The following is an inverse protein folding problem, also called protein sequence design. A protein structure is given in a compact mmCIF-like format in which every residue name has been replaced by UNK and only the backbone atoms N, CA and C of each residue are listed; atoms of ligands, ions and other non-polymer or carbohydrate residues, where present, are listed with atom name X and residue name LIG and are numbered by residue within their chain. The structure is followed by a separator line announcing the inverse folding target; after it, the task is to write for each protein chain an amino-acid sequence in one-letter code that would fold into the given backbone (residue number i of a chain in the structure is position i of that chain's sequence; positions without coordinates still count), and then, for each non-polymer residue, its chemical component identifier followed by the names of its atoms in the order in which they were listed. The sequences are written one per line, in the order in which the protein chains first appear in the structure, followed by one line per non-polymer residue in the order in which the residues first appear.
data_IF_450393299426
#
_entry.id   IF_450393299426
#
_cell.length_a   1.000
_cell.length_b   1.000
_cell.length_c   1.000
_cell.angle_alpha   90.00
_cell.angle_beta   90.00
_cell.angle_gamma   90.00
#
_symmetry.space_group_name_H-M   'P 1'
#
loop_
_entity.id
_entity.type
_entity.pdbx_description
1 polymer ?
#
# COMPACT_ATOMS: atom_id res chain seq x y z
N UNK A 1 -17.31 0.14 -13.59
CA UNK A 1 -17.86 1.40 -12.49
C UNK A 1 -16.29 1.15 -12.24
N UNK A 2 -16.09 2.59 -11.51
CA UNK A 2 -15.28 2.82 -10.42
C UNK A 2 -15.07 2.53 -9.01
N UNK A 3 -14.15 1.31 -8.38
CA UNK A 3 -13.93 1.01 -6.93
C UNK A 3 -12.25 1.65 -6.28
N UNK A 4 -12.56 1.81 -5.45
CA UNK A 4 -11.45 1.86 -5.00
C UNK A 4 -11.25 1.15 -3.63
N UNK A 5 -10.34 1.05 -4.07
CA UNK A 5 -10.47 -0.44 -2.39
C UNK A 5 -9.07 -1.03 -1.66
N UNK A 6 -9.02 -1.02 -0.45
CA UNK A 6 -8.04 -0.89 0.37
C UNK A 6 -7.95 -1.79 1.38
N UNK A 7 -7.05 -2.84 0.65
CA UNK A 7 -7.07 -4.62 1.49
C UNK A 7 -6.46 -5.03 2.58
N UNK A 8 -6.15 -4.56 2.86
CA UNK A 8 -4.53 -4.80 3.73
C UNK A 8 -5.13 -3.73 5.29
N UNK A 9 -5.27 -4.20 5.98
CA UNK A 9 -5.72 -3.01 7.12
C UNK A 9 -5.80 -4.35 8.36
N UNK A 10 -5.39 -3.62 9.82
CA UNK A 10 -5.76 -4.26 10.99
C UNK A 10 -6.72 -4.23 12.08
N UNK A 11 -7.16 -5.42 12.87
CA UNK A 11 -8.33 -4.73 13.58
C UNK A 11 -7.70 -4.22 14.99
N UNK A 12 -8.74 -3.94 15.90
CA UNK A 12 -8.01 -3.69 17.30
C UNK A 12 -7.73 -5.30 17.84
N UNK A 13 -7.17 -6.14 17.49
CA UNK A 13 -7.33 -7.58 18.07
C UNK A 13 -5.71 -7.88 17.23
N UNK A 14 -4.77 -6.79 16.84
CA UNK A 14 -3.89 -6.57 16.17
C UNK A 14 -2.81 -6.11 17.08
N UNK A 15 -1.77 -6.27 17.52
CA UNK A 15 -0.36 -5.49 18.16
C UNK A 15 -0.63 -3.50 17.52
N UNK A 16 -0.36 -2.47 18.47
CA UNK A 16 0.02 -1.44 17.95
C UNK A 16 -1.72 -0.53 17.18
N UNK A 17 -2.12 -1.42 17.25
CA UNK A 17 -3.73 -1.18 16.42
C UNK A 17 -4.51 -0.26 17.51
N UNK A 18 -4.97 0.48 16.87
CA UNK A 18 -6.34 1.62 17.63
C UNK A 18 -7.26 0.65 17.97
N UNK A 19 -8.38 0.57 18.86
CA UNK A 19 -8.66 0.42 20.03
C UNK A 19 -10.19 0.68 18.95
N UNK A 20 -10.22 1.61 18.38
CA UNK A 20 -11.33 1.87 17.32
C UNK A 20 -11.10 0.95 15.66
N UNK A 21 -10.48 0.76 15.67
CA UNK A 21 -10.31 -0.49 14.32
C UNK A 21 -11.35 -1.67 14.61
N UNK A 22 -12.60 -1.17 14.46
CA UNK A 22 -13.74 -1.78 14.72
C UNK A 22 -14.66 -2.33 13.23
N UNK A 23 -15.81 -2.76 13.01
CA UNK A 23 -16.72 -2.07 11.93
C UNK A 23 -17.20 -1.16 11.87
N UNK A 24 -17.80 -0.82 12.87
CA UNK A 24 -18.60 0.71 12.81
C UNK A 24 -17.68 1.72 12.67
N UNK A 25 -16.61 2.10 13.36
CA UNK A 25 -15.96 3.03 13.03
C UNK A 25 -14.97 2.84 11.59
N UNK A 26 -14.75 1.55 11.37
CA UNK A 26 -13.91 0.91 9.79
C UNK A 26 -15.16 1.70 8.61
N UNK A 27 -15.98 1.20 8.42
CA UNK A 27 -17.19 1.66 7.96
C UNK A 27 -17.13 3.11 7.94
N UNK A 28 -17.44 4.33 8.67
CA UNK A 28 -17.76 5.11 8.69
C UNK A 28 -16.53 5.89 8.28
N UNK A 29 -14.96 5.21 8.45
CA UNK A 29 -13.77 6.22 8.11
C UNK A 29 -13.89 5.62 6.27
N UNK A 30 -13.88 4.28 6.11
CA UNK A 30 -14.23 3.98 4.69
C UNK A 30 -15.03 5.05 3.73
N UNK A 31 -16.00 5.13 3.99
CA UNK A 31 -16.89 6.27 3.72
C UNK A 31 -16.11 7.71 3.39
N UNK A 32 -15.51 8.30 4.79
CA UNK A 32 -14.89 9.50 5.02
C UNK A 32 -13.44 9.66 3.74
N UNK A 33 -13.14 8.55 3.71
CA UNK A 33 -11.91 8.29 2.61
C UNK A 33 -12.78 8.22 1.11
N UNK A 34 -13.90 7.61 1.09
CA UNK A 34 -14.06 7.51 -0.37
C UNK A 34 -13.70 5.63 -0.46
N UNK A 35 -13.48 4.81 -0.01
CA UNK A 35 -12.87 3.62 0.27
C UNK A 35 -14.10 2.98 -0.29
N UNK A 36 -14.36 2.06 -1.36
CA UNK A 36 -15.80 1.53 -1.93
C UNK A 36 -15.43 -0.20 -1.32
N UNK A 37 -14.33 -0.96 -1.40
CA UNK A 37 -14.23 -1.90 -0.60
C UNK A 37 -12.77 -1.99 0.08
N UNK A 38 -13.01 -2.48 1.63
CA UNK A 38 -12.25 -2.31 2.75
C UNK A 38 -11.93 -3.93 2.89
N UNK A 39 -10.75 -4.21 2.38
CA UNK A 39 -10.34 -5.18 3.59
C UNK A 39 -10.78 -5.72 4.49
N UNK A 40 -11.12 -6.79 5.61
CA UNK A 40 -11.41 -6.80 6.63
C UNK A 40 -10.25 -6.43 7.66
N UNK A 41 -9.31 -7.33 7.46
CA UNK A 41 -8.27 -7.76 8.47
C UNK A 41 -8.23 -8.66 9.26
N UNK A 42 -7.11 -9.56 9.55
CA UNK A 42 -7.14 -10.33 10.57
C UNK A 42 -8.23 -11.52 10.85
N UNK A 43 -8.90 -11.96 10.28
CA UNK A 43 -9.88 -13.14 9.98
C UNK A 43 -9.57 -14.46 10.98
N UNK A 44 -8.45 -13.85 10.79
CA UNK A 44 -7.96 -15.36 11.72
C UNK A 44 -8.13 -15.11 13.08
N UNK A 45 -8.18 -14.24 13.83
CA UNK A 45 -8.53 -14.03 14.93
C UNK A 45 -9.37 -14.86 15.31
N UNK A 46 -10.07 -15.29 16.46
CA UNK A 46 -11.06 -16.18 16.73
C UNK A 46 -12.63 -15.37 17.24
N UNK A 47 -12.05 -13.85 17.62
CA UNK A 47 -12.92 -12.81 17.84
C UNK A 47 -13.39 -12.03 17.11
N UNK A 48 -12.27 -11.88 15.97
CA UNK A 48 -12.48 -11.20 15.36
C UNK A 48 -13.34 -11.75 14.01
N UNK A 49 -12.91 -13.03 13.47
CA UNK A 49 -13.97 -14.10 13.10
C UNK A 49 -15.30 -13.88 13.11
N UNK A 50 -15.65 -14.21 15.09
CA UNK A 50 -17.18 -14.31 15.19
C UNK A 50 -18.16 -13.14 14.75
N UNK A 51 -16.95 -11.81 15.06
CA UNK A 51 -17.95 -10.73 14.92
C UNK A 51 -18.14 -10.23 13.48
N UNK A 52 -17.51 -10.56 12.35
CA UNK A 52 -17.33 -10.68 11.00
C UNK A 52 -18.24 -11.27 10.96
N UNK A 53 -18.43 -12.59 11.26
CA UNK A 53 -19.89 -13.97 10.73
C UNK A 53 -21.36 -13.60 11.68
N UNK A 54 -21.02 -12.41 12.53
CA UNK A 54 -22.34 -11.90 13.00
C UNK A 54 -22.93 -10.28 12.73
N UNK A 55 -21.68 -10.09 11.50
CA UNK A 55 -22.37 -8.65 11.37
C UNK A 55 -22.25 -7.74 10.04
N UNK A 56 -21.56 -8.99 8.89
CA UNK A 56 -21.28 -8.97 7.77
C UNK A 56 -22.37 -9.78 7.28
N UNK A 57 -23.20 -8.86 5.98
CA UNK A 57 -23.84 -9.42 5.05
C UNK A 57 -23.38 -10.02 3.63
N UNK A 58 -23.71 -10.97 3.62
CA UNK A 58 -22.92 -11.47 2.50
C UNK A 58 -23.89 -11.22 0.81
N UNK A 59 -22.89 -10.31 -0.12
CA UNK A 59 -23.27 -10.17 -1.48
C UNK A 59 -23.61 -11.19 -2.27
N UNK A 60 -23.21 -12.53 -1.78
CA UNK A 60 -23.06 -13.93 -2.49
C UNK A 60 -22.11 -13.84 -3.86
N UNK A 61 -21.09 -12.90 -3.64
CA UNK A 61 -20.03 -12.95 -4.67
C UNK A 61 -18.90 -12.43 -4.45
N UNK A 62 -18.81 -13.09 -2.86
CA UNK A 62 -17.46 -13.31 -2.42
C UNK A 62 -17.50 -11.82 -1.71
N UNK A 63 -17.84 -10.66 -1.36
CA UNK A 63 -17.46 -9.66 -1.30
C UNK A 63 -18.59 -9.91 -0.29
N UNK A 64 -18.64 -9.11 0.77
CA UNK A 64 -19.89 -8.64 2.35
C UNK A 64 -19.78 -7.53 2.30
N UNK A 65 -21.01 -6.81 3.06
CA UNK A 65 -21.64 -5.43 3.15
C UNK A 65 -21.94 -5.37 4.91
N UNK A 66 -21.30 -4.01 4.90
CA UNK A 66 -21.62 -3.70 6.13
C UNK A 66 -21.76 -2.09 6.51
N UNK A 67 -23.07 -1.48 6.96
CA UNK A 67 -23.43 0.16 6.57
C UNK A 67 -22.98 0.37 5.15
N UNK A 68 -23.51 -0.23 4.00
CA UNK A 68 -23.21 0.51 2.76
C UNK A 68 -21.93 0.26 2.22
N UNK A 69 -20.82 -0.68 3.05
CA UNK A 69 -19.30 -0.19 2.84
C UNK A 69 -19.15 -1.91 2.21
N UNK A 70 -18.68 -2.23 1.18
CA UNK A 70 -18.08 -3.50 0.56
C UNK A 70 -16.63 -4.16 1.47
N UNK A 71 -17.31 -5.37 1.63
CA UNK A 71 -16.18 -5.94 3.04
C UNK A 71 -15.07 -7.28 2.04
N UNK A 72 -13.87 -7.08 1.69
CA UNK A 72 -13.26 -8.12 1.14
C UNK A 72 -12.51 -9.24 2.72
N UNK A 73 -12.62 -10.03 2.54
CA UNK A 73 -11.77 -11.33 3.91
C UNK A 73 -11.08 -11.34 3.21
N UNK A 74 -9.87 -10.14 4.62
CA UNK A 74 -8.55 -10.35 4.35
C UNK A 74 -8.07 -10.59 5.46
N UNK A 75 -6.94 -11.10 5.52
CA UNK A 75 -6.02 -11.51 6.60
C UNK A 75 -4.40 -11.35 6.69
N UNK A 76 -3.46 -10.80 7.62
CA UNK A 76 -1.93 -10.99 6.89
C UNK A 76 -1.82 -12.23 8.37
N UNK A 77 -0.90 -13.16 7.59
CA UNK A 77 -0.30 -14.00 8.41
C UNK A 77 1.26 -13.82 8.61
N UNK A 78 2.21 -14.06 9.74
CA UNK A 78 3.39 -13.61 9.77
C UNK A 78 4.16 -15.13 10.51
N UNK A 79 4.92 -15.37 9.06
CA UNK A 79 5.59 -16.77 8.73
C UNK A 79 6.92 -16.59 9.10
N UNK A 80 7.67 -17.28 10.36
CA UNK A 80 8.63 -17.16 10.76
C UNK A 80 9.55 -18.87 10.80
N UNK A 81 10.87 -18.85 10.41
CA UNK A 81 11.39 -20.13 10.22
C UNK A 81 12.95 -19.77 9.90
N UNK A 82 13.65 -21.10 10.22
CA UNK A 82 15.17 -20.92 9.92
C UNK A 82 15.69 -21.74 8.08
N UNK A 83 16.20 -20.97 7.44
CA UNK A 83 16.59 -21.41 6.22
C UNK A 83 17.97 -20.99 5.43
N UNK A 84 19.24 -21.94 5.76
CA UNK A 84 20.29 -21.76 4.98
C UNK A 84 20.83 -20.59 5.86
N UNK A 85 20.65 -20.97 7.27
CA UNK A 85 21.84 -20.86 8.55
C UNK A 85 20.82 -18.94 8.98
N UNK A 86 19.58 -18.50 8.27
CA UNK A 86 19.05 -17.46 8.67
C UNK A 86 17.84 -17.25 9.07
N UNK A 87 17.08 -16.86 10.08
CA UNK A 87 15.99 -16.39 10.45
C UNK A 87 15.55 -15.71 9.54
N UNK A 88 14.57 -16.52 8.56
CA UNK A 88 13.55 -15.34 7.53
C UNK A 88 12.32 -15.17 8.40
N UNK A 89 11.80 -14.16 7.60
CA UNK A 89 10.38 -13.72 8.26
C UNK A 89 10.05 -12.98 7.12
N UNK A 90 8.52 -13.43 7.10
CA UNK A 90 7.79 -13.09 5.75
C UNK A 90 6.43 -12.75 6.54
N UNK A 91 5.77 -11.84 5.90
CA UNK A 91 4.45 -11.43 5.88
C UNK A 91 3.88 -12.11 4.75
N UNK A 92 2.66 -12.48 4.93
CA UNK A 92 1.39 -12.80 3.85
C UNK A 92 0.06 -12.74 3.87
N UNK A 93 -0.36 -11.87 3.06
CA UNK A 93 -1.57 -11.35 2.47
C UNK A 93 -2.57 -12.64 2.28
N UNK A 94 -3.32 -12.83 3.22
CA UNK A 94 -4.32 -13.93 2.25
C UNK A 94 -5.78 -13.33 2.01
N UNK A 95 -6.15 -13.44 0.56
CA UNK A 95 -7.63 -12.97 -0.04
C UNK A 95 -8.37 -13.99 -0.18
N UNK A 96 -9.71 -14.13 0.56
CA UNK A 96 -10.81 -15.12 0.49
C UNK A 96 -12.01 -15.02 0.39
N UNK A 97 -12.69 -15.60 -0.67
CA UNK A 97 -14.12 -15.49 -0.77
C UNK A 97 -14.91 -15.37 -0.12
N UNK A 98 -14.90 -16.54 0.96
CA UNK A 98 -16.23 -17.07 2.12
C UNK A 98 -15.40 -17.27 3.72
N UNK A 99 -16.85 -17.13 4.28
CA UNK A 99 -16.31 -17.48 5.67
C UNK A 99 -16.24 -18.69 6.12
N UNK A 100 -16.92 -19.49 4.93
CA UNK A 100 -16.60 -21.02 5.32
C UNK A 100 -15.16 -21.18 4.58
N UNK A 101 -14.88 -20.60 3.56
CA UNK A 101 -12.79 -20.74 3.49
C UNK A 101 -12.16 -20.03 4.46
N UNK A 102 -12.23 -18.91 5.36
CA UNK A 102 -12.12 -18.75 6.58
C UNK A 102 -11.92 -19.93 7.86
N UNK A 103 -13.15 -19.95 7.91
CA UNK A 103 -12.86 -21.55 8.93
C UNK A 103 -12.43 -22.43 8.71
N UNK A 104 -12.12 -23.22 7.55
CA UNK A 104 -11.81 -24.12 6.62
C UNK A 104 -9.95 -23.76 7.19
N UNK A 105 -9.65 -23.12 6.42
CA UNK A 105 -8.00 -22.30 6.97
C UNK A 105 -7.47 -22.02 8.37
N UNK A 106 -8.35 -21.01 8.95
CA UNK A 106 -8.41 -20.80 10.58
C UNK A 106 -8.29 -22.55 11.17
N UNK A 107 -9.10 -23.19 11.07
CA UNK A 107 -8.63 -24.42 11.46
C UNK A 107 -7.47 -25.29 11.01
N UNK A 108 -7.25 -25.47 9.95
CA UNK A 108 -5.53 -25.63 9.92
C UNK A 108 -4.35 -25.09 10.40
N UNK A 109 -4.42 -23.68 10.21
CA UNK A 109 -3.51 -22.67 10.95
C UNK A 109 -3.84 -22.94 12.55
N UNK A 110 -4.57 -22.89 13.13
CA UNK A 110 -4.26 -23.41 14.81
C UNK A 110 -3.57 -24.59 15.13
N UNK A 111 -3.16 -25.41 14.26
CA UNK A 111 -2.51 -26.64 14.47
C UNK A 111 -1.36 -25.97 14.34
N UNK A 112 -1.12 -25.04 13.76
CA UNK A 112 0.61 -24.53 13.61
C UNK A 112 0.84 -23.17 14.66
N UNK A 113 0.13 -23.00 15.02
CA UNK A 113 0.22 -21.19 16.19
C UNK A 113 -1.20 -20.89 16.66
N UNK A 114 -0.60 -20.02 17.35
CA UNK A 114 -2.16 -19.72 18.50
C UNK A 114 -2.64 -18.53 17.93
N UNK A 115 -3.82 -18.44 16.96
CA UNK A 115 -4.55 -17.41 16.09
C UNK A 115 -5.11 -16.49 17.16
N UNK A 116 -5.33 -16.67 18.34
CA UNK A 116 -5.38 -15.93 19.70
C UNK A 116 -4.54 -14.85 20.00
N UNK A 117 -3.52 -15.25 19.93
CA UNK A 117 -2.41 -14.57 20.44
C UNK A 117 -2.34 -12.98 19.26
N UNK A 118 -2.59 -12.38 18.43
CA UNK A 118 -2.92 -11.52 17.90
C UNK A 118 -3.30 -11.25 16.65
N UNK A 119 -4.04 -10.21 16.08
CA UNK A 119 -4.86 -10.01 14.99
C UNK A 119 -3.57 -10.40 13.67
N UNK A 120 -2.73 -10.67 13.93
CA UNK A 120 -1.59 -11.06 12.66
C UNK A 120 -1.24 -12.27 13.28
N UNK A 121 -1.26 -13.28 13.39
CA UNK A 121 -0.90 -15.14 14.14
C UNK A 121 0.29 -14.92 13.55
N UNK A 122 1.64 -15.01 14.35
CA UNK A 122 2.78 -15.32 14.56
C UNK A 122 2.82 -17.30 14.06
N UNK A 123 3.49 -17.67 12.94
CA UNK A 123 3.28 -19.39 12.49
C UNK A 123 4.85 -19.53 12.36
N UNK A 124 5.63 -20.64 13.11
CA UNK A 124 6.37 -21.12 13.06
C UNK A 124 6.76 -22.18 11.63
N UNK A 125 6.64 -21.33 10.46
CA UNK A 125 5.98 -22.50 9.45
C UNK A 125 7.09 -21.49 8.42
N UNK A 126 7.03 -22.08 6.92
CA UNK A 126 7.84 -21.52 6.02
C UNK A 126 6.79 -20.59 5.25
N UNK A 127 6.75 -19.91 4.16
CA UNK A 127 5.86 -19.33 3.27
C UNK A 127 5.28 -20.29 2.51
N UNK A 128 6.42 -21.14 2.00
CA UNK A 128 5.88 -22.38 0.71
C UNK A 128 4.95 -23.60 1.85
N UNK A 129 5.22 -23.67 2.85
CA UNK A 129 4.33 -24.72 3.94
C UNK A 129 3.05 -23.78 4.18
N UNK A 130 3.09 -22.42 4.74
CA UNK A 130 2.06 -21.49 4.64
C UNK A 130 1.05 -21.79 3.62
N UNK A 131 1.70 -21.63 2.44
CA UNK A 131 0.99 -21.60 0.91
C UNK A 131 0.47 -23.18 0.37
N UNK A 132 0.96 -24.85 0.86
CA UNK A 132 0.50 -25.65 0.77
C UNK A 132 -1.05 -25.75 1.62
N UNK A 133 -0.52 -25.60 3.04
CA UNK A 133 -1.90 -25.97 4.02
C UNK A 133 -3.04 -24.87 3.68
N UNK A 134 -2.58 -23.52 3.31
CA UNK A 134 -3.77 -22.51 3.14
C UNK A 134 -4.39 -23.41 1.67
N UNK A 135 -3.67 -23.58 0.29
CA UNK A 135 -4.67 -24.45 -0.63
C UNK A 135 -4.78 -25.46 -0.64
N UNK A 136 -4.47 -26.48 0.31
CA UNK A 136 -4.99 -27.51 0.56
C UNK A 136 -6.35 -27.25 0.75
N UNK A 137 -7.01 -26.95 1.71
CA UNK A 137 -8.45 -26.66 2.28
C UNK A 137 -9.05 -25.43 1.05
N UNK A 138 -8.41 -24.39 0.95
CA UNK A 138 -9.08 -23.28 0.04
C UNK A 138 -7.97 -22.77 -0.91
N UNK A 139 -8.57 -23.88 -2.02
CA UNK A 139 -7.28 -23.44 -3.67
C UNK A 139 -7.68 -22.22 -3.85
N UNK A 140 -9.02 -21.68 -4.00
CA UNK A 140 -9.00 -19.92 -3.91
C UNK A 140 -8.78 -19.03 -3.26
N UNK A 141 -7.58 -18.81 -2.42
CA UNK A 141 -7.59 -18.31 -1.30
C UNK A 141 -6.52 -17.44 -2.04
N UNK A 142 -6.48 -16.56 -2.41
CA UNK A 142 -5.21 -15.68 -3.16
C UNK A 142 -3.99 -15.39 -1.69
N UNK A 143 -2.37 -15.63 -2.21
CA UNK A 143 -1.73 -15.27 -0.99
C UNK A 143 -0.79 -14.54 -1.93
N UNK A 144 -0.25 -13.28 -1.20
CA UNK A 144 0.26 -12.48 -1.65
C UNK A 144 1.06 -11.76 -0.37
N UNK A 145 2.76 -11.64 -0.63
CA UNK A 145 4.03 -11.14 0.18
C UNK A 145 3.24 -10.14 0.37
N UNK A 146 3.17 -9.77 1.80
CA UNK A 146 2.60 -8.21 2.25
C UNK A 146 3.94 -7.05 2.19
N UNK A 147 3.30 -5.71 1.86
CA UNK A 147 4.71 -4.90 1.95
C UNK A 147 6.43 -5.25 1.96
N UNK A 148 6.98 -5.54 0.40
CA UNK A 148 7.55 -6.24 -0.16
C UNK A 148 9.51 -5.76 0.31
N UNK A 149 9.53 -5.03 0.43
CA UNK A 149 10.82 -3.97 1.10
C UNK A 149 10.92 -3.21 2.01
N UNK A 150 9.93 -4.13 3.17
CA UNK A 150 10.61 -3.58 4.46
C UNK A 150 11.46 -4.09 5.37
N UNK A 151 12.58 -3.26 5.91
CA UNK A 151 13.57 -4.19 6.26
C UNK A 151 13.55 -5.36 7.21
N UNK A 152 12.40 -6.06 7.32
CA UNK A 152 11.80 -6.99 7.85
C UNK A 152 10.87 -7.32 7.67
N UNK A 153 10.68 -8.86 7.99
CA UNK A 153 9.11 -9.16 7.56
C UNK A 153 8.44 -9.02 6.19
N UNK A 154 9.79 -8.71 5.16
CA UNK A 154 8.92 -8.76 4.04
C UNK A 154 10.04 -9.49 2.90
N UNK A 155 9.53 -10.11 1.96
CA UNK A 155 9.94 -11.15 0.71
C UNK A 155 11.36 -10.20 0.25
N UNK A 156 11.68 -8.98 0.33
CA UNK A 156 12.71 -8.74 -0.60
C UNK A 156 13.93 -7.46 1.03
N UNK A 157 13.35 -7.60 1.85
CA UNK A 157 13.61 -6.79 2.66
C UNK A 157 15.14 -6.97 3.27
N UNK A 158 15.66 -6.10 3.68
CA UNK A 158 17.16 -6.14 3.49
C UNK A 158 18.05 -7.20 4.96
N UNK A 159 17.37 -7.20 5.95
CA UNK A 159 17.08 -7.95 6.90
C UNK A 159 17.16 -10.01 6.86
N UNK A 160 15.93 -10.04 6.86
CA UNK A 160 15.07 -11.45 6.80
C UNK A 160 14.39 -11.48 5.09
N UNK A 161 14.85 -11.10 4.33
CA UNK A 161 13.76 -11.25 3.29
C UNK A 161 14.52 -11.91 2.25
N UNK A 162 14.56 -11.93 0.98
CA UNK A 162 15.19 -13.02 0.05
C UNK A 162 16.01 -11.95 -1.36
N UNK A 163 16.31 -12.53 -2.08
CA UNK A 163 16.99 -12.09 -3.30
C UNK A 163 15.80 -12.34 -4.72
N UNK A 164 14.84 -12.90 -4.09
CA UNK A 164 13.95 -13.81 -5.02
C UNK A 164 13.03 -14.43 -4.84
N UNK A 165 11.91 -13.91 -5.10
CA UNK A 165 10.37 -14.84 -4.81
C UNK A 165 10.52 -16.69 -5.12
N UNK A 166 11.31 -17.13 -5.67
CA UNK A 166 11.61 -18.42 -6.15
C UNK A 166 12.19 -18.98 -5.11
N UNK A 167 13.29 -17.98 -4.03
CA UNK A 167 14.17 -18.58 -2.95
C UNK A 167 12.89 -18.90 -1.62
N UNK A 168 12.06 -17.93 -1.48
CA UNK A 168 11.04 -18.10 -0.83
C UNK A 168 9.66 -19.08 -0.78
N UNK A 169 9.21 -18.80 -2.23
CA UNK A 169 8.47 -19.99 -2.66
C UNK A 169 8.46 -21.29 -3.26
N UNK A 170 10.11 -21.27 -3.58
CA UNK A 170 10.22 -22.19 -4.32
C UNK A 170 9.56 -22.95 -5.64
N UNK A 171 8.84 -23.72 -6.13
CA UNK A 171 7.82 -24.30 -7.10
C UNK A 171 6.64 -23.89 -7.34
N UNK A 172 6.15 -22.84 -5.95
CA UNK A 172 4.71 -22.25 -5.80
C UNK A 172 5.37 -20.44 -6.17
N UNK A 173 6.37 -20.58 -6.32
CA UNK A 173 6.16 -18.83 -7.11
C UNK A 173 6.15 -18.71 -7.77
N UNK A 174 5.52 -19.51 -8.95
CA UNK A 174 4.69 -18.92 -10.42
C UNK A 174 3.05 -18.80 -9.92
N UNK A 175 2.48 -19.32 -9.01
CA UNK A 175 1.82 -19.30 -8.23
C UNK A 175 1.24 -18.08 -7.66
N UNK A 176 2.19 -17.18 -7.36
CA UNK A 176 2.39 -15.63 -6.53
C UNK A 176 2.18 -14.95 -7.88
N UNK A 177 1.22 -14.45 -8.66
CA UNK A 177 1.04 -13.43 -9.52
C UNK A 177 0.99 -11.70 -8.90
N UNK A 178 0.95 -11.35 -7.56
CA UNK A 178 0.75 -10.08 -7.20
C UNK A 178 1.83 -10.57 -6.02
N UNK A 179 2.37 -8.72 -5.97
CA UNK A 179 3.17 -8.32 -4.56
C UNK A 179 2.56 -7.00 -3.94
N UNK A 180 2.58 -6.91 -2.72
CA UNK A 180 1.86 -5.42 -2.18
C UNK A 180 3.23 -4.62 -1.98
N UNK A 181 3.58 -3.30 -2.85
CA UNK A 181 4.60 -2.18 -2.15
C UNK A 181 4.68 -2.49 -0.91
N UNK A 182 3.80 -1.38 -0.19
CA UNK A 182 3.78 -1.45 0.99
C UNK A 182 4.31 0.35 0.75
N UNK A 183 4.27 1.03 2.09
CA UNK A 183 4.72 2.60 2.78
C UNK A 183 6.25 2.46 2.24
N UNK A 184 7.22 1.47 2.19
CA UNK A 184 8.62 1.74 1.76
C UNK A 184 8.65 1.65 0.72
N UNK A 185 8.17 1.66 -0.53
CA UNK A 185 8.53 1.31 -1.60
C UNK A 185 7.35 1.67 -2.77
N UNK A 186 7.51 2.26 -3.57
CA UNK A 186 6.81 2.68 -5.10
C UNK A 186 6.66 1.59 -6.00
N UNK A 187 5.75 2.01 -7.13
CA UNK A 187 6.31 0.89 -8.62
C UNK A 187 7.00 1.12 -9.09
N UNK A 188 7.73 2.65 -9.02
CA UNK A 188 9.12 2.90 -9.94
C UNK A 188 10.58 2.30 -9.36
N UNK A 189 10.02 2.00 -7.81
CA UNK A 189 11.14 0.95 -6.78
C UNK A 189 11.17 -0.45 -7.61
N UNK A 190 10.09 -0.57 -8.08
CA UNK A 190 9.97 -2.22 -8.01
C UNK A 190 10.05 -2.93 -9.16
N UNK A 191 9.80 -1.31 -10.27
CA UNK A 191 9.95 -1.73 -11.81
C UNK A 191 11.61 -2.23 -12.11
N UNK A 192 12.55 -2.09 -11.27
CA UNK A 192 13.78 -1.77 -11.39
C UNK A 192 14.33 -3.33 -11.40
N UNK A 193 13.54 -4.49 -11.03
CA UNK A 193 13.92 -5.82 -10.99
C UNK A 193 12.73 -6.26 -12.42
N UNK A 194 13.57 -6.88 -13.09
CA UNK A 194 12.39 -7.62 -14.51
C UNK A 194 11.78 -8.85 -14.02
N UNK A 195 12.19 -9.50 -13.00
CA UNK A 195 11.98 -10.88 -12.16
C UNK A 195 10.42 -10.37 -11.94
N UNK A 196 9.70 -9.21 -11.10
CA UNK A 196 9.01 -8.50 -11.11
C UNK A 196 7.92 -8.24 -12.40
N UNK A 197 8.15 -8.06 -13.53
CA UNK A 197 7.58 -8.01 -14.32
C UNK A 197 6.39 -8.74 -15.10
N UNK A 198 5.97 -10.22 -14.39
CA UNK A 198 4.63 -10.76 -14.26
C UNK A 198 4.51 -10.77 -13.51
N UNK A 199 4.69 -9.91 -12.50
CA UNK A 199 3.70 -9.65 -10.89
C UNK A 199 3.13 -8.15 -11.14
N UNK A 200 1.91 -8.09 -10.59
CA UNK A 200 0.92 -6.95 -10.32
C UNK A 200 1.16 -6.45 -8.58
N UNK A 201 1.68 -5.18 -9.32
CA UNK A 201 1.88 -4.29 -7.91
C UNK A 201 0.17 -3.95 -7.65
N UNK A 202 0.11 -4.79 -6.12
CA UNK A 202 -1.21 -3.68 -5.43
C UNK A 202 -0.14 -3.14 -4.34
N UNK A 203 -1.51 -2.14 -3.83
CA UNK A 203 -1.23 -1.10 -2.84
C UNK A 203 -2.19 -0.76 -1.83
N UNK A 204 -1.59 -1.25 -0.60
CA UNK A 204 -2.70 -1.19 0.71
C UNK A 204 -2.05 -0.46 1.78
N UNK A 205 -3.14 -0.05 2.07
CA UNK A 205 -2.79 1.16 3.99
C UNK A 205 -1.41 0.27 4.87
N UNK A 206 -2.15 -1.07 5.23
CA UNK A 206 -1.60 -1.23 5.97
C UNK A 206 -2.36 -0.76 7.04
N UNK A 207 -3.31 -0.19 7.94
CA UNK A 207 -3.84 0.65 8.63
C UNK A 207 -3.78 0.22 9.92
N UNK A 208 -3.21 0.62 10.85
CA UNK A 208 -3.09 0.44 12.03
C UNK A 208 -4.13 1.38 12.74
N UNK A 209 -4.59 2.24 12.14
CA UNK A 209 -5.72 3.48 12.53
C UNK A 209 -6.31 4.04 11.73
N UNK A 210 -7.53 4.39 12.23
CA UNK A 210 -8.53 4.83 11.35
C UNK A 210 -8.20 6.23 10.40
N UNK A 211 -7.78 6.89 10.56
CA UNK A 211 -7.00 7.88 9.83
C UNK A 211 -5.62 7.84 8.26
N UNK A 212 -5.55 6.55 9.15
CA UNK A 212 -4.43 5.83 8.11
C UNK A 212 -5.21 5.12 6.86
N UNK A 213 -6.29 4.90 6.71
CA UNK A 213 -6.75 3.93 5.62
C UNK A 213 -7.07 4.69 4.43
N UNK A 214 -7.00 4.22 3.86
CA UNK A 214 -6.81 4.67 2.20
C UNK A 214 -5.24 5.51 2.03
N UNK A 215 -4.47 5.24 2.78
CA UNK A 215 -3.04 5.76 2.85
C UNK A 215 -2.47 5.47 1.37
N UNK A 216 -2.79 4.33 0.98
CA UNK A 216 -2.32 3.04 -0.02
C UNK A 216 -3.56 2.46 -0.53
N UNK A 217 -3.60 2.33 -1.88
CA UNK A 217 -5.05 1.63 -2.15
C UNK A 217 -5.13 1.24 -3.62
N UNK A 218 -5.80 0.58 -4.07
CA UNK A 218 -5.85 0.09 -5.41
C UNK A 218 -7.42 0.76 -6.27
N UNK A 219 -7.10 1.26 -7.69
CA UNK A 219 -8.49 1.76 -8.14
C UNK A 219 -8.68 0.92 -9.76
N UNK A 220 -9.85 0.14 -9.45
CA UNK A 220 -10.41 -0.82 -10.46
C UNK A 220 -11.68 -0.03 -11.36
N UNK A 221 -11.55 -0.37 -12.53
CA UNK A 221 -12.94 -0.03 -13.32
C UNK A 221 -13.59 -1.80 -13.79
N UNK A 222 -14.68 -1.79 -13.03
CA UNK A 222 -15.29 -3.63 -12.98
C UNK A 222 -16.97 -3.40 -13.45
N UNK A 223 -16.92 -4.78 -14.38
CA UNK A 223 -18.42 -4.35 -14.60
C UNK A 223 -19.31 -4.03 -13.62
N UNK A 224 -18.73 -5.13 -12.75
CA UNK A 224 -19.64 -5.45 -10.76
C UNK A 224 -18.72 -5.66 -10.08
N UNK A 225 -18.80 -4.93 -8.74
CA UNK A 225 -18.12 -5.58 -7.58
C UNK A 225 -17.98 -7.08 -7.25
N UNK A 226 -17.23 -7.63 -7.43
CA UNK A 226 -16.93 -9.22 -7.25
C UNK A 226 -15.49 -9.80 -6.86
N UNK A 227 -15.51 -10.27 -5.74
CA UNK A 227 -14.31 -11.26 -5.26
C UNK A 227 -13.16 -11.80 -6.72
N UNK A 228 -14.19 -11.97 -7.70
CA UNK A 228 -13.89 -12.90 -8.34
C UNK A 228 -13.17 -11.86 -9.89
N UNK A 229 -13.82 -11.19 -10.18
CA UNK A 229 -13.68 -9.60 -11.00
C UNK A 229 -12.28 -8.78 -10.55
N UNK A 230 -12.15 -8.29 -9.31
CA UNK A 230 -11.38 -7.63 -8.30
C UNK A 230 -9.95 -8.70 -8.74
N UNK A 231 -9.35 -9.87 -7.91
CA UNK A 231 -8.56 -11.12 -8.42
C UNK A 231 -7.94 -11.62 -9.98
N UNK A 232 -9.26 -11.75 -10.55
CA UNK A 232 -8.33 -11.36 -12.29
C UNK A 232 -8.11 -10.58 -12.72
N UNK A 233 -8.98 -9.17 -12.38
CA UNK A 233 -8.58 -7.63 -13.18
C UNK A 233 -6.73 -7.75 -12.52
N UNK A 234 -6.56 -8.04 -10.91
CA UNK A 234 -5.34 -7.79 -10.65
C UNK A 234 -4.22 -9.44 -11.41
N UNK A 235 -4.38 -10.46 -11.35
CA UNK A 235 -3.76 -11.45 -12.01
C UNK A 235 -3.55 -11.19 -13.21
N UNK A 236 -4.60 -10.49 -14.20
CA UNK A 236 -4.48 -10.56 -15.47
C UNK A 236 -3.35 -9.08 -15.86
N UNK A 237 -3.59 -8.29 -14.70
CA UNK A 237 -2.71 -7.17 -15.56
C UNK A 237 -3.58 -6.13 -15.87
N UNK A 238 -4.72 -6.54 -16.24
CA UNK A 238 -5.82 -6.11 -17.27
C UNK A 238 -5.87 -4.02 -17.21
N UNK A 239 -5.04 -3.59 -17.73
CA UNK A 239 -5.01 -1.78 -17.45
C UNK A 239 -6.41 -1.18 -17.49
N UNK A 240 -7.20 -2.12 -18.28
CA UNK A 240 -8.79 -1.34 -18.52
C UNK A 240 -9.72 -1.22 -17.36
N UNK A 241 -9.24 -2.68 -16.68
CA UNK A 241 -9.88 -3.24 -15.27
C UNK A 241 -9.38 -2.38 -13.71
N UNK A 242 -7.89 -3.02 -14.04
CA UNK A 242 -6.82 -2.30 -13.09
C UNK A 242 -6.22 -1.29 -12.90
N UNK A 243 -6.70 -0.36 -12.71
CA UNK A 243 -6.65 0.81 -13.95
C UNK A 243 -5.52 1.54 -13.26
N UNK A 244 -5.16 2.23 -11.60
CA UNK A 244 -3.69 2.07 -11.28
C UNK A 244 -4.20 2.29 -9.64
N UNK A 245 -3.28 2.47 -8.75
CA UNK A 245 -2.49 2.39 -7.60
C UNK A 245 -2.67 3.82 -7.20
N UNK A 246 -3.10 3.73 -6.20
CA UNK A 246 -3.05 5.36 -5.00
C UNK A 246 -2.03 4.62 -4.13
N UNK A 247 -0.63 5.82 -4.04
CA UNK A 247 0.85 5.21 -3.49
C UNK A 247 1.05 6.53 -2.46
N UNK A 248 1.53 5.98 -1.13
CA UNK A 248 2.24 6.79 -0.47
C UNK A 248 3.70 7.05 -0.93
N UNK A 249 4.32 8.31 -0.71
CA UNK A 249 5.49 8.92 -0.87
C UNK A 249 6.74 7.58 0.09
N UNK A 250 7.55 6.82 -0.72
CA UNK A 250 8.25 5.89 0.24
C UNK A 250 9.24 7.13 0.70
N UNK A 251 9.64 8.03 -0.30
CA UNK A 251 10.46 9.20 1.02
C UNK A 251 10.21 9.84 1.83
N UNK A 252 9.21 9.21 2.08
CA UNK A 252 8.88 9.86 3.63
C UNK A 252 8.78 9.03 4.81
N UNK A 253 9.46 7.44 4.77
CA UNK A 253 9.68 6.79 5.36
C UNK A 253 11.45 7.04 6.43
N UNK A 254 11.61 6.47 7.21
CA UNK A 254 12.61 7.13 8.50
C UNK A 254 13.63 6.58 7.86
N UNK A 255 13.59 5.34 7.01
CA UNK A 255 14.70 4.43 6.62
C UNK A 255 14.81 4.60 5.09
N UNK A 256 13.99 5.11 4.38
CA UNK A 256 14.48 5.62 2.44
C UNK A 256 15.47 5.27 2.19
N UNK A 257 15.94 6.39 2.63
CA UNK A 257 17.69 6.59 1.81
C UNK A 257 18.68 6.11 3.22
N UNK A 258 19.90 6.35 2.55
CA UNK A 258 21.30 5.95 3.39
C UNK A 258 21.10 6.97 3.97
N UNK A 259 21.88 7.16 5.52
CA UNK A 259 22.61 7.90 6.05
C UNK A 259 23.08 7.87 7.77
N UNK A 260 23.76 9.01 8.17
CA UNK A 260 24.01 9.44 9.16
C UNK A 260 23.32 10.53 10.03
N UNK A 261 22.27 9.68 10.59
CA UNK A 261 21.66 11.31 11.26
C UNK A 261 22.31 12.24 12.51
N UNK A 262 23.28 11.64 13.08
CA UNK A 262 24.46 12.34 13.59
C UNK A 262 25.47 13.02 13.07
N UNK A 263 25.72 13.06 11.94
CA UNK A 263 26.39 13.78 11.38
C UNK A 263 25.55 14.85 9.91
N UNK A 264 23.80 14.64 10.22
CA UNK A 264 22.96 15.52 9.44
C UNK A 264 23.32 15.15 8.02
N UNK A 265 23.50 13.90 7.26
CA UNK A 265 23.89 13.52 6.40
C UNK A 265 22.96 11.95 5.76
N UNK A 266 22.03 12.27 4.30
CA UNK A 266 21.46 11.48 3.47
C UNK A 266 22.19 11.37 2.31
N UNK A 267 22.61 9.97 1.58
CA UNK A 267 22.49 10.28 0.83
C UNK A 267 22.29 8.90 -0.05
N UNK A 268 22.31 8.83 -1.49
CA UNK A 268 21.47 8.19 -2.57
C UNK A 268 21.84 6.97 -2.33
N UNK A 269 21.74 5.87 -2.66
CA UNK A 269 22.25 4.11 -2.90
C UNK A 269 23.80 4.30 -3.56
N UNK A 270 23.58 4.56 -4.56
CA UNK A 270 25.37 4.98 -5.05
C UNK A 270 26.15 6.01 -4.81
N UNK A 271 25.58 7.16 -4.19
CA UNK A 271 26.45 7.73 -3.32
C UNK A 271 27.11 7.08 -1.82
N UNK A 272 26.58 6.03 -1.24
CA UNK A 272 26.82 5.40 -0.19
C UNK A 272 27.75 4.45 -0.59
N UNK A 273 27.71 3.55 -1.38
CA UNK A 273 28.58 2.71 -2.74
C UNK A 273 29.76 3.41 -2.85
N UNK A 274 29.91 3.86 -3.26
CA UNK A 274 31.01 5.04 -3.79
C UNK A 274 31.42 4.89 -2.40
N UNK A 275 31.24 5.62 -1.50
CA UNK A 275 31.68 5.90 -0.16
C UNK A 275 32.19 4.32 0.41
N UNK A 276 32.14 3.22 0.23
CA UNK A 276 32.13 2.14 0.89
C UNK A 276 31.49 1.88 2.19
N UNK A 277 29.80 2.57 1.86
CA UNK A 277 28.89 2.24 3.25
C UNK A 277 30.07 3.17 4.38
N UNK A 278 30.85 4.58 4.09
CA UNK A 278 31.19 5.41 5.37
C UNK A 278 30.90 6.71 4.91
N UNK A 279 30.67 7.44 6.33
CA UNK A 279 30.31 8.69 6.44
C UNK A 279 31.49 9.09 6.11
N UNK A 280 31.44 10.04 5.45
CA UNK A 280 32.64 10.58 5.00
C UNK A 280 33.11 12.50 6.19
N UNK A 281 32.01 12.33 6.88
CA UNK A 281 31.84 12.94 7.96
C UNK A 281 32.78 12.44 9.37
N UNK A 282 32.96 11.90 9.76
CA UNK A 282 33.05 10.92 10.93
C UNK A 282 33.77 9.68 11.09
N UNK A 283 33.58 8.75 9.43
CA UNK A 283 34.22 7.59 9.73
C UNK A 283 33.51 6.51 9.92
N UNK A 284 32.43 6.92 10.79
CA UNK A 284 31.50 5.74 10.66
C UNK A 284 30.34 4.84 9.65
N UNK A 285 29.91 3.56 9.72
CA UNK A 285 29.27 3.05 9.10
C UNK A 285 27.98 3.90 8.69
N UNK A 286 27.44 3.99 7.75
CA UNK A 286 25.82 4.64 7.21
C UNK A 286 24.99 3.77 7.50
N UNK A 287 23.81 3.82 8.31
CA UNK A 287 22.79 3.52 8.25
C UNK A 287 22.10 3.39 6.69
N UNK A 288 21.88 2.02 6.05
CA UNK A 288 21.75 1.93 5.20
C UNK A 288 19.79 1.61 5.36
N UNK A 289 19.40 2.52 3.85
CA UNK A 289 17.77 2.55 3.70
C UNK A 289 17.38 1.62 3.14
N UNK A 290 16.13 1.15 2.30
CA UNK A 290 15.15 0.12 2.02
C UNK A 290 16.09 0.67 -0.19
N UNK A 291 15.72 2.05 0.29
CA UNK A 291 16.53 2.00 -1.79
C UNK A 291 17.55 1.84 -1.67
N UNK A 292 18.42 1.49 -0.50
CA UNK A 292 20.16 0.66 -0.99
C UNK A 292 19.50 -0.97 -1.61
N UNK A 293 18.34 -1.86 -0.87
CA UNK A 293 18.49 -2.84 -0.97
C UNK A 293 17.92 -3.11 -2.40
N UNK A 294 17.00 -1.73 -3.14
CA UNK A 294 16.32 -1.81 -4.18
C UNK A 294 17.64 -1.80 -5.16
N UNK A 295 18.25 -1.07 -4.96
CA UNK A 295 19.54 -0.51 -5.98
C UNK A 295 20.28 -1.82 -5.80
N UNK A 296 20.55 -2.79 -4.72
CA UNK A 296 21.48 -4.34 -4.31
C UNK A 296 21.10 -5.06 -5.83
N UNK A 297 19.69 -5.10 -5.50
CA UNK A 297 18.82 -6.53 -6.33
C UNK A 297 18.59 -6.07 -7.76
N UNK A 298 18.51 -4.43 -8.04
CA UNK A 298 18.16 -3.84 -9.44
C UNK A 298 18.87 -4.44 -10.52
N UNK A 299 18.14 -4.74 -11.69
CA UNK A 299 18.81 -4.81 -13.16
C UNK A 299 18.66 -4.22 -13.95
N UNK A 300 17.54 -2.75 -13.37
CA UNK A 300 17.43 -1.90 -14.61
C UNK A 300 17.84 -0.41 -13.89
N UNK A 301 18.59 0.51 -14.68
CA UNK A 301 18.89 1.53 -14.18
C UNK A 301 17.65 2.48 -14.16
N UNK A 302 17.56 3.54 -12.53
CA UNK A 302 16.21 4.27 -12.87
C UNK A 302 15.54 5.13 -13.83
N UNK A 303 16.48 5.35 -14.45
CA UNK A 303 16.13 6.56 -15.64
C UNK A 303 15.93 5.38 -16.76
N UNK A 304 16.08 4.21 -16.78
CA UNK A 304 15.83 3.42 -17.34
C UNK A 304 13.90 3.20 -17.37
N UNK A 305 13.53 2.91 -16.02
CA UNK A 305 11.99 2.86 -15.88
C UNK A 305 10.96 3.50 -15.43
N UNK A 306 11.77 5.20 -15.62
CA UNK A 306 10.99 6.22 -15.37
C UNK A 306 11.22 7.33 -16.77
N UNK A 307 11.10 6.85 -17.59
CA UNK A 307 11.48 8.26 -19.01
C UNK A 307 10.24 9.26 -19.02
N UNK A 308 10.14 10.08 -18.34
CA UNK A 308 9.39 10.77 -18.02
C UNK A 308 8.23 10.86 -17.45
N UNK A 309 8.61 10.06 -16.31
CA UNK A 309 7.02 9.58 -15.48
C UNK A 309 6.55 8.34 -16.11
N UNK A 310 6.84 7.67 -17.10
CA UNK A 310 6.11 6.77 -17.98
C UNK A 310 6.73 5.26 -18.10
N UNK A 311 6.14 4.46 -17.67
CA UNK A 311 6.99 3.27 -17.73
C UNK A 311 7.09 2.29 -18.51
N UNK A 312 8.21 1.44 -18.54
CA UNK A 312 8.72 1.22 -19.72
C UNK A 312 7.95 -0.02 -20.59
N UNK A 313 7.43 -0.44 -19.87
CA UNK A 313 6.49 -1.34 -20.54
C UNK A 313 4.28 -1.22 -20.73
N UNK A 314 3.85 -1.73 -21.89
CA UNK A 314 2.98 -1.22 -22.17
C UNK A 314 2.16 -1.82 -21.10
N UNK A 315 2.37 -3.31 -20.01
CA UNK A 315 1.51 -3.55 -19.53
C UNK A 315 2.11 -3.84 -17.97
N UNK A 316 2.59 -2.27 -17.60
CA UNK A 316 2.32 -2.13 -16.06
C UNK A 316 0.91 -1.57 -15.23
N UNK A 317 0.65 -1.71 -14.30
CA UNK A 317 -0.12 -0.65 -13.90
C UNK A 317 0.46 0.90 -13.46
N UNK A 318 -0.20 1.67 -13.97
CA UNK A 318 0.00 3.36 -13.57
C UNK A 318 0.07 3.23 -11.79
N UNK A 319 0.54 4.59 -11.45
CA UNK A 319 0.29 4.80 -10.28
C UNK A 319 -0.12 6.23 -9.90
N UNK A 320 -0.15 6.57 -8.73
CA UNK A 320 -0.27 7.89 -8.28
C UNK A 320 -0.27 8.76 -6.55
N UNK A 321 1.11 9.15 -6.54
CA UNK A 321 1.62 9.19 -5.10
C UNK A 321 0.50 10.54 -4.31
N UNK A 322 0.47 10.22 -3.27
CA UNK A 322 -0.91 11.24 -2.79
C UNK A 322 -0.02 11.33 -1.69
N UNK A 323 -0.11 12.70 -0.63
CA UNK A 323 -0.50 12.67 1.08
C UNK A 323 -1.70 13.05 1.03
N UNK A 324 -2.28 12.53 2.82
CA UNK A 324 -3.28 12.98 3.39
C UNK A 324 -3.85 14.11 2.98
N UNK A 325 -5.50 14.32 3.13
CA UNK A 325 -5.72 15.96 2.49
C UNK A 325 -5.68 16.62 3.84
N UNK A 326 -5.71 16.21 5.44
CA UNK A 326 -5.26 16.31 6.34
C UNK A 326 -3.46 17.19 6.39
N UNK A 327 -2.42 16.64 5.92
CA UNK A 327 -1.45 16.91 5.62
C UNK A 327 -1.67 18.03 4.41
N UNK A 328 -1.86 17.98 3.46
CA UNK A 328 -2.27 19.37 2.41
C UNK A 328 -3.08 20.42 3.69
N UNK A 329 -4.23 20.00 4.39
CA UNK A 329 -4.22 21.57 5.05
C UNK A 329 -3.74 22.22 5.92
N UNK A 330 -2.78 21.09 6.63
CA UNK A 330 -1.58 21.34 7.87
C UNK A 330 -0.74 22.23 7.04
N UNK A 331 -0.36 22.22 6.10
CA UNK A 331 1.07 22.61 5.21
C UNK A 331 0.38 23.84 4.62
N UNK A 332 -0.80 24.11 4.43
CA UNK A 332 -1.50 25.10 3.62
C UNK A 332 -1.90 26.66 5.22
N UNK A 333 -2.04 25.51 6.22
CA UNK A 333 -1.97 26.69 7.77
C UNK A 333 -0.71 26.85 8.21
N UNK A 334 0.56 26.42 7.87
CA UNK A 334 1.33 26.39 8.61
C UNK A 334 1.49 25.55 10.03
N UNK A 335 0.65 24.41 10.51
CA UNK A 335 0.40 24.38 11.59
C UNK A 335 0.79 22.88 11.83
N UNK A 336 0.66 22.03 12.52
CA UNK A 336 0.51 20.57 12.95
C UNK A 336 -0.77 19.44 12.24
N UNK A 337 -0.40 18.46 11.68
CA UNK A 337 -1.55 18.14 11.37
C UNK A 337 -2.57 17.53 12.09
N UNK A 338 -2.02 17.30 13.26
CA UNK A 338 -3.10 16.84 14.61
C UNK A 338 -3.87 17.79 15.09
N UNK A 339 -3.85 19.31 14.46
CA UNK A 339 -4.42 20.07 15.10
C UNK A 339 -5.91 20.17 14.99
N UNK A 340 -6.47 20.92 16.06
CA UNK A 340 -7.96 21.37 16.03
C UNK A 340 -8.52 21.63 14.47
N UNK A 341 -7.96 22.68 14.35
CA UNK A 341 -8.16 23.23 13.42
C UNK A 341 -7.87 22.87 12.00
N UNK A 342 -6.91 22.18 11.61
CA UNK A 342 -6.66 21.03 10.54
C UNK A 342 -7.90 19.58 10.93
N UNK A 343 -8.42 19.32 11.45
CA UNK A 343 -9.82 18.54 12.06
C UNK A 343 -10.93 18.95 11.87
N UNK A 344 -11.28 20.02 12.16
CA UNK A 344 -12.33 21.02 11.39
C UNK A 344 -12.33 21.16 10.47
N UNK A 345 -11.71 21.72 9.82
CA UNK A 345 -11.20 22.22 8.20
C UNK A 345 -11.40 20.65 7.45
N UNK A 346 -11.02 19.67 7.81
CA UNK A 346 -10.81 18.62 7.04
C UNK A 346 -12.37 17.91 7.35
N UNK A 347 -12.85 17.74 8.42
CA UNK A 347 -14.41 17.08 8.34
C UNK A 347 -15.57 18.28 7.80
N UNK A 348 -15.48 19.80 7.49
CA UNK A 348 -15.91 20.22 6.72
C UNK A 348 -15.95 19.81 5.60
N UNK A 349 -14.67 19.78 5.01
CA UNK A 349 -14.42 19.30 3.94
C UNK A 349 -15.28 18.22 3.14
N UNK A 350 -14.69 17.00 3.87
CA UNK A 350 -15.50 15.99 4.06
C UNK A 350 -16.95 15.87 4.24
N UNK A 351 -17.54 17.05 4.71
CA UNK A 351 -19.42 16.81 4.95
C UNK A 351 -19.66 17.51 3.86
N UNK A 352 -19.34 18.67 3.09
CA UNK A 352 -19.42 19.42 2.15
C UNK A 352 -19.25 18.33 0.63
N UNK A 353 -18.31 17.65 0.85
CA UNK A 353 -17.66 16.73 -0.93
C UNK A 353 -17.98 15.69 -0.72
N UNK A 354 -18.40 14.71 0.47
CA UNK A 354 -18.67 13.41 0.59
C UNK A 354 -17.25 12.73 1.10
N UNK A 355 -16.08 13.26 0.20
CA UNK A 355 -14.73 11.90 0.71
C UNK A 355 -13.84 12.59 0.37
N UNK A 356 -12.77 12.27 1.03
CA UNK A 356 -11.13 12.65 0.98
C UNK A 356 -10.57 11.94 -0.62
N UNK A 357 -11.05 10.71 -1.21
CA UNK A 357 -10.48 10.71 -2.50
C UNK A 357 -11.30 11.54 -3.75
N UNK A 358 -12.32 11.73 -3.49
CA UNK A 358 -13.32 12.89 -4.64
C UNK A 358 -12.55 13.79 -4.67
N UNK A 359 -12.05 14.59 -3.25
CA UNK A 359 -11.41 15.80 -3.22
C UNK A 359 -10.11 15.84 -3.76
N UNK A 360 -9.69 14.77 -3.60
CA UNK A 360 -8.21 14.48 -3.77
C UNK A 360 -7.83 14.07 -5.80
N UNK A 361 -8.84 13.34 -6.08
CA UNK A 361 -8.62 12.78 -7.39
C UNK A 361 -9.57 13.12 -8.36
N UNK A 362 -10.89 13.90 -8.03
CA UNK A 362 -12.32 13.43 -8.78
C UNK A 362 -12.45 15.02 -9.42
N UNK A 363 -12.84 15.75 -7.99
CA UNK A 363 -13.12 16.99 -8.38
C UNK A 363 -12.19 17.61 -9.20
N UNK A 364 -13.19 18.60 -10.21
CA UNK A 364 -12.14 19.77 -11.22
C UNK A 364 -12.04 21.08 -10.28
N UNK A 365 -10.72 21.50 -10.43
CA UNK A 365 -10.06 22.86 -9.68
C UNK A 365 -11.09 24.22 -9.26
N UNK A 366 -12.08 24.28 -10.08
CA UNK A 366 -13.42 24.78 -10.29
C UNK A 366 -14.37 24.51 -9.22
N UNK A 367 -14.49 23.49 -9.37
CA UNK A 367 -15.40 22.97 -8.34
C UNK A 367 -15.34 22.99 -7.15
N UNK A 368 -14.05 22.74 -6.71
CA UNK A 368 -13.24 23.12 -5.43
C UNK A 368 -13.30 24.60 -5.00
N UNK A 369 -13.16 25.08 -5.71
CA UNK A 369 -13.67 27.07 -5.20
C UNK A 369 -14.95 27.23 -4.28
N UNK A 370 -15.34 26.32 -4.69
CA UNK A 370 -16.77 26.73 -4.09
C UNK A 370 -17.10 26.69 -2.21
N UNK A 371 -15.83 25.88 -2.10
CA UNK A 371 -15.80 25.17 -0.25
C UNK A 371 -14.21 25.35 -0.15
N UNK A 372 -13.24 25.23 -0.72
CA UNK A 372 -11.91 24.85 -0.72
C UNK A 372 -11.16 25.99 -0.58
N UNK A 373 -10.48 26.42 0.68
CA UNK A 373 -9.54 27.65 0.68
C UNK A 373 -8.79 27.95 -0.49
N UNK A 374 -8.20 28.94 -0.80
CA UNK A 374 -6.91 29.21 -2.07
C UNK A 374 -5.68 28.50 -1.87
N UNK A 375 -5.38 28.36 -0.82
CA UNK A 375 -3.48 27.76 -0.34
C UNK A 375 -4.10 25.89 -0.03
N UNK A 376 -5.04 25.72 0.00
CA UNK A 376 -5.64 23.95 0.23
C UNK A 376 -5.73 23.73 -1.58
N UNK A 377 -6.97 24.35 -2.00
CA UNK A 377 -6.48 24.08 -3.23
C UNK A 377 -4.96 23.77 -4.32
N UNK A 378 -4.43 24.74 -3.99
CA UNK A 378 -2.62 25.43 -4.54
C UNK A 378 -2.20 23.71 -3.99
N UNK A 379 -2.52 23.35 -3.27
CA UNK A 379 -1.89 22.56 -2.48
C UNK A 379 -2.36 20.82 -3.34
N UNK A 380 -3.37 21.04 -3.14
CA UNK A 380 -4.40 19.81 -4.12
C UNK A 380 -3.81 19.59 -5.47
N UNK A 381 -3.70 20.78 -6.11
CA UNK A 381 -3.28 20.62 -7.69
C UNK A 381 -1.39 20.22 -7.26
N UNK A 382 -0.95 21.03 -7.10
CA UNK A 382 0.77 20.47 -6.98
C UNK A 382 0.77 19.09 -6.84
N UNK A 383 -0.06 18.61 -5.70
CA UNK A 383 0.24 16.69 -5.01
C UNK A 383 -0.02 15.85 -6.99
N UNK A 384 -1.54 16.51 -7.30
CA UNK A 384 -2.47 15.47 -8.57
C UNK A 384 -0.91 16.24 -9.52
N UNK A 385 -0.25 17.10 -10.04
CA UNK A 385 0.44 16.82 -11.06
C UNK A 385 2.44 16.48 -10.38
N UNK A 386 2.19 16.19 -9.16
CA UNK A 386 3.26 15.30 -8.93
C UNK A 386 4.24 16.45 -8.63
N UNK A 387 3.93 18.12 -8.38
CA UNK A 387 5.27 19.24 -8.11
C UNK A 387 5.25 19.45 -6.92
N UNK A 388 6.26 18.17 -5.97
CA UNK A 388 6.26 18.49 -4.84
C UNK A 388 8.18 18.70 -4.31
N UNK A 389 8.57 19.06 -3.54
CA UNK A 389 9.59 19.21 -3.13
C UNK A 389 10.30 17.82 -1.66
N UNK A 390 10.52 16.90 -2.43
CA UNK A 390 10.99 15.47 -1.87
C UNK A 390 12.04 15.64 -0.73
N UNK A 391 11.91 15.53 0.64
CA UNK A 391 13.25 15.74 1.43
C UNK A 391 13.35 14.17 1.99
N UNK A 392 14.13 13.08 1.50
CA UNK A 392 14.04 11.91 1.61
C UNK A 392 14.52 11.57 3.73
N UNK A 393 13.99 10.65 3.73
CA UNK A 393 13.71 10.43 5.40
C UNK A 393 15.22 9.32 5.25
N UNK A 394 15.84 9.22 6.50
CA UNK A 394 17.27 8.25 6.84
C UNK A 394 17.43 8.54 8.52
N UNK A 395 18.01 7.25 8.27
CA UNK A 395 18.17 6.98 9.64
C UNK A 395 17.73 7.13 10.85
N UNK A 396 16.58 6.71 10.74
CA UNK A 396 15.55 7.05 11.76
C UNK A 396 14.60 8.75 11.77
N UNK A 397 15.14 9.69 10.89
CA UNK A 397 14.59 10.50 10.12
C UNK A 397 13.44 10.65 9.15
N UNK A 398 12.39 11.27 9.90
CA UNK A 398 11.25 11.04 8.93
C UNK A 398 11.18 12.14 7.55
N UNK A 399 11.30 11.65 5.86
CA UNK A 399 11.53 12.13 4.71
C UNK A 399 10.28 13.33 4.77
N UNK A 400 9.55 14.37 4.38
CA UNK A 400 8.76 15.61 4.00
C UNK A 400 8.84 15.53 2.85
N UNK A 401 7.33 15.36 2.25
CA UNK A 401 6.80 15.93 1.19
C UNK A 401 6.75 17.69 1.61
N UNK A 402 7.42 18.36 0.48
CA UNK A 402 6.76 19.89 0.62
C UNK A 402 5.90 20.69 -0.45
N UNK A 403 4.75 20.87 -0.60
CA UNK A 403 3.74 21.91 -1.11
C UNK A 403 4.84 22.87 -1.64
N UNK A 404 5.10 23.16 -3.24
CA UNK A 404 5.80 24.47 -3.79
C UNK A 404 5.17 25.54 -3.20
N UNK A 405 5.65 26.63 -3.23
CA UNK A 405 5.16 27.81 -2.92
C UNK A 405 4.49 28.01 -4.45
N UNK A 406 3.44 28.83 -4.63
CA UNK A 406 2.91 29.19 -5.76
C UNK A 406 3.75 30.14 -6.72
N UNK A 407 4.56 29.51 -7.00
CA UNK A 407 5.31 30.32 -8.45
C UNK A 407 5.01 29.10 -9.87
N UNK A 408 4.07 29.59 -10.69
CA UNK A 408 4.27 28.74 -11.84
C UNK A 408 3.40 27.74 -11.94
N UNK A 409 2.32 27.75 -13.06
CA UNK A 409 1.17 27.62 -13.02
C UNK A 409 0.71 25.50 -13.46
N UNK A 410 0.71 25.15 -13.03
CA UNK A 410 0.24 23.38 -13.42
C UNK A 410 -0.85 23.23 -14.95
N UNK A 411 -0.25 23.08 -15.97
CA UNK A 411 -0.60 22.28 -17.04
C UNK A 411 -0.88 21.21 -16.21
N UNK A 412 -2.31 20.41 -16.50
CA UNK A 412 -2.54 19.14 -16.06
C UNK A 412 -1.39 18.00 -17.06
N UNK A 413 -0.96 17.30 -16.20
CA UNK A 413 -0.14 16.17 -17.11
C UNK A 413 -1.40 15.05 -16.62
N UNK A 414 -2.36 15.07 -17.61
CA UNK A 414 -3.10 14.01 -17.45
C UNK A 414 -2.41 12.54 -18.10
N UNK A 415 -2.08 11.73 -17.69
CA UNK A 415 -1.71 10.51 -18.22
C UNK A 415 -2.77 9.81 -18.73
N UNK A 416 -4.12 10.64 -19.27
CA UNK A 416 -5.46 9.63 -19.26
C UNK A 416 -5.81 10.80 -20.32
N UNK A 417 -6.11 11.45 -21.44
CA UNK A 417 -6.43 12.20 -22.37
C UNK A 417 -5.20 11.99 -23.62
N UNK A 418 -5.34 11.50 -25.26
CA UNK A 418 -6.90 10.75 -25.67
C UNK A 418 -6.40 9.42 -26.48
N UNK A 419 -7.78 8.49 -26.05
CA UNK A 419 -7.62 7.49 -26.92
C UNK A 419 -9.16 7.67 -27.45
N UNK A 420 -9.04 7.67 -28.68
CA UNK A 420 -10.67 7.72 -29.75
C UNK A 420 -11.63 8.57 -29.46
N UNK A 421 -11.17 9.45 -30.04
CA UNK A 421 -12.47 9.76 -31.37
C UNK A 421 -11.89 11.36 -32.09
N UNK A 422 -11.87 10.39 -33.62
CA UNK A 422 -11.74 11.37 -34.51
C UNK A 422 -10.58 11.17 -35.29
N UNK A 423 -10.65 9.91 -36.20
CA UNK A 423 -9.59 10.22 -37.25
C UNK A 423 -9.96 8.76 -38.03
N UNK A 424 -11.27 8.76 -38.97
CA UNK A 424 -11.71 7.75 -39.80
C UNK A 424 -12.37 8.42 -40.84
N UNK A 425 -11.17 9.06 -41.67
CA UNK A 425 -11.32 9.70 -43.06
C UNK A 425 -9.97 9.54 -44.11
#
# INVERSE_FOLDING_TARGET
MRLIADLHIHSRFSRATSPQMDLPQLALWARRKGIDILGTGDFTHPLWYKTLGQSLISQGNGLYCYDKVLFMLTAEISCIWSQESRVRKIHLLLFTPSLQNVELINCELSKIGNLAADGRPILGISATKAAETIWSVSPQTVIIPAHAWTPWFSVFGAKSGFDSLAECFGPLSNNIFAIETGLSSDPPMNWRLSSLDRISLISNSDAHSLANLGREANVFDLPEASFVNIITAIKDKDQTQFVYTIEFFPAQGKYHYDGHRACDRCFAPQETIALSNICPVCGKELTIGVMHRVEELADRMEAEVNKNGIPLSENVIPYRSLIPLQEIIAQAFKVGVKTKRVEKEYLRLIEYYGSEFRILLDLAAEELKAAVPPSIRHGIMQIRCGNVEILPGYDGVYGKIKITPAEETCRQRTLIDDRSLEEVL
#
